data_IF_684653513007
#
_entry.id   IF_684653513007
#
_cell.length_a   1.000
_cell.length_b   1.000
_cell.length_c   1.000
_cell.angle_alpha   90.00
_cell.angle_beta   90.00
_cell.angle_gamma   90.00
#
_symmetry.space_group_name_H-M   'P 1'
#
loop_
_entity.id
_entity.type
_entity.pdbx_description
1 polymer ?
#
# COMPACT_ATOMS: atom_id res chain seq x y z
N UNK A 1 20.80 -57.46 45.25
CA UNK A 1 19.81 -56.07 44.94
C UNK A 1 19.72 -56.35 43.79
N UNK A 2 18.38 -56.71 43.13
CA UNK A 2 18.08 -56.53 41.99
C UNK A 2 17.73 -55.47 41.02
N UNK A 3 18.24 -55.16 39.79
CA UNK A 3 18.62 -54.23 39.44
C UNK A 3 17.04 -54.18 38.36
N UNK A 4 16.52 -52.64 38.31
CA UNK A 4 14.73 -52.64 37.72
C UNK A 4 15.59 -51.69 36.31
N UNK A 5 15.45 -52.11 35.32
CA UNK A 5 15.41 -52.21 33.86
C UNK A 5 14.47 -51.36 33.95
N UNK A 6 14.05 -50.04 33.73
CA UNK A 6 13.22 -48.78 33.57
C UNK A 6 13.35 -48.88 31.82
N UNK A 7 11.88 -49.46 31.02
CA UNK A 7 11.88 -49.70 29.40
C UNK A 7 11.00 -48.44 28.99
N UNK A 8 12.26 -47.58 28.37
CA UNK A 8 11.55 -46.33 28.28
C UNK A 8 10.91 -46.25 26.71
N UNK A 9 9.38 -46.67 26.60
CA UNK A 9 9.17 -46.77 25.29
C UNK A 9 8.91 -45.29 24.83
N UNK A 10 9.76 -45.12 23.37
CA UNK A 10 9.37 -44.08 23.00
C UNK A 10 8.04 -43.94 22.01
N UNK A 11 7.22 -42.76 21.52
CA UNK A 11 5.70 -42.77 21.22
C UNK A 11 6.80 -42.64 19.85
N UNK A 12 5.82 -43.73 18.70
CA UNK A 12 6.35 -43.77 17.82
C UNK A 12 5.78 -42.39 16.91
N UNK A 13 6.12 -41.28 16.69
CA UNK A 13 5.50 -40.06 16.12
C UNK A 13 5.79 -40.28 14.80
N UNK A 14 4.42 -41.06 14.20
CA UNK A 14 4.64 -40.60 12.15
C UNK A 14 4.84 -39.64 11.91
N UNK A 15 5.68 -39.55 11.04
CA UNK A 15 6.40 -38.46 10.50
C UNK A 15 4.98 -37.78 9.39
N UNK A 16 4.81 -36.39 10.07
CA UNK A 16 3.67 -35.27 9.26
C UNK A 16 3.70 -35.49 7.96
N UNK A 17 2.51 -35.91 7.11
CA UNK A 17 2.61 -36.23 5.56
C UNK A 17 2.83 -34.65 4.93
N UNK A 18 4.44 -34.72 4.31
CA UNK A 18 4.95 -33.64 3.47
C UNK A 18 3.55 -32.91 2.63
N UNK A 19 3.23 -31.66 3.39
CA UNK A 19 2.54 -30.94 1.84
C UNK A 19 2.41 -31.27 0.69
N UNK A 20 1.72 -32.33 0.40
CA UNK A 20 1.59 -31.61 -1.49
C UNK A 20 2.26 -30.70 -2.69
N UNK A 21 3.50 -30.78 -2.78
CA UNK A 21 3.92 -29.85 -3.81
C UNK A 21 2.80 -29.33 -4.60
N UNK A 22 2.17 -28.28 -5.19
CA UNK A 22 0.95 -28.13 -5.82
C UNK A 22 1.36 -27.42 -7.21
N UNK A 23 0.96 -28.21 -8.40
CA UNK A 23 0.94 -28.09 -9.78
C UNK A 23 1.66 -26.65 -10.25
N UNK A 24 2.79 -26.12 -10.85
CA UNK A 24 2.86 -25.25 -11.22
C UNK A 24 1.95 -24.82 -12.85
N UNK A 25 1.65 -22.87 -12.50
CA UNK A 25 0.49 -22.56 -13.21
C UNK A 25 0.37 -22.94 -14.67
N UNK A 26 -0.63 -23.06 -15.30
CA UNK A 26 -0.40 -23.80 -16.34
C UNK A 26 -0.02 -22.58 -17.58
N UNK A 27 0.67 -22.64 -18.73
CA UNK A 27 1.14 -21.77 -19.61
C UNK A 27 -0.13 -20.32 -20.16
N UNK A 28 -1.46 -20.38 -19.88
CA UNK A 28 -2.13 -19.42 -20.52
C UNK A 28 -2.08 -18.23 -19.17
N UNK A 29 -2.07 -19.21 -18.08
CA UNK A 29 -2.48 -18.49 -16.42
C UNK A 29 -0.77 -17.87 -16.59
N UNK A 30 -0.33 -18.70 -16.72
CA UNK A 30 1.56 -17.65 -17.01
C UNK A 30 1.91 -16.16 -17.63
N UNK A 31 1.26 -16.50 -18.71
CA UNK A 31 1.34 -15.26 -19.64
C UNK A 31 0.07 -14.22 -18.79
N UNK A 32 -1.23 -14.67 -18.77
CA UNK A 32 -2.13 -13.70 -18.41
C UNK A 32 -1.21 -12.85 -16.62
N UNK A 33 -0.70 -13.88 -16.08
CA UNK A 33 0.22 -13.31 -14.63
C UNK A 33 0.94 -12.41 -15.11
N UNK A 34 2.14 -12.56 -16.08
CA UNK A 34 3.20 -11.74 -16.25
C UNK A 34 2.50 -10.23 -17.43
N UNK A 35 1.61 -10.71 -17.55
CA UNK A 35 0.93 -9.02 -18.46
C UNK A 35 0.37 -8.15 -17.03
N UNK A 36 -0.73 -8.93 -16.21
CA UNK A 36 -0.74 -8.79 -15.44
C UNK A 36 0.40 -7.38 -14.16
N UNK A 37 1.25 -8.44 -13.84
CA UNK A 37 2.12 -7.85 -13.32
C UNK A 37 3.39 -7.09 -13.99
N UNK A 38 3.20 -6.90 -15.61
CA UNK A 38 3.95 -6.07 -16.41
C UNK A 38 2.87 -4.68 -16.15
N UNK A 39 2.12 -4.30 -16.78
CA UNK A 39 0.88 -3.67 -16.08
C UNK A 39 1.25 -3.03 -15.18
N UNK A 40 1.04 -3.86 -13.87
CA UNK A 40 1.08 -3.11 -12.21
C UNK A 40 2.22 -2.51 -11.94
N UNK A 41 3.24 -2.99 -12.48
CA UNK A 41 4.86 -2.55 -12.30
C UNK A 41 4.78 -1.20 -13.19
N UNK A 42 4.57 -1.01 -14.68
CA UNK A 42 4.86 0.28 -15.21
C UNK A 42 3.43 1.13 -15.15
N UNK A 43 2.31 0.61 -13.77
CA UNK A 43 1.48 2.17 -14.00
C UNK A 43 2.44 2.21 -12.54
N UNK A 44 2.66 1.57 -11.56
CA UNK A 44 3.54 1.68 -10.19
C UNK A 44 4.62 2.82 -10.53
N UNK A 45 5.44 2.48 -11.28
CA UNK A 45 6.59 3.28 -12.01
C UNK A 45 6.39 4.31 -12.64
N UNK A 46 5.65 4.47 -13.31
CA UNK A 46 4.42 5.77 -14.26
C UNK A 46 4.39 6.77 -13.19
N UNK A 47 3.27 6.30 -12.04
CA UNK A 47 3.17 7.02 -10.81
C UNK A 47 4.26 7.71 -10.04
N UNK A 48 4.77 7.23 -9.88
CA UNK A 48 6.49 7.17 -8.91
C UNK A 48 7.25 8.26 -9.96
N UNK A 49 7.69 8.11 -11.17
CA UNK A 49 8.47 9.38 -12.17
C UNK A 49 8.05 10.04 -12.31
N UNK A 50 6.51 10.16 -12.65
CA UNK A 50 5.55 11.32 -12.52
C UNK A 50 5.92 12.56 -11.71
N UNK A 51 5.42 11.26 -10.09
CA UNK A 51 5.60 12.44 -9.38
C UNK A 51 7.32 12.89 -8.92
N UNK A 52 8.08 12.45 -8.90
CA UNK A 52 9.63 12.59 -9.21
C UNK A 52 9.64 13.64 -10.33
N UNK A 53 9.30 13.75 -10.79
CA UNK A 53 9.52 14.42 -12.15
C UNK A 53 8.73 16.08 -11.67
N UNK A 54 7.74 15.94 -11.47
CA UNK A 54 6.89 17.20 -10.55
C UNK A 54 7.64 17.76 -9.53
N UNK A 55 8.30 17.27 -8.74
CA UNK A 55 8.76 17.40 -7.14
C UNK A 55 10.47 18.12 -7.62
N UNK A 56 11.00 17.57 -8.83
CA UNK A 56 12.49 17.58 -8.85
C UNK A 56 13.14 18.57 -10.18
N UNK A 57 12.32 18.30 -11.22
CA UNK A 57 12.62 18.91 -12.30
C UNK A 57 11.85 20.08 -12.55
N UNK A 58 10.11 20.13 -12.27
CA UNK A 58 9.36 21.34 -12.42
C UNK A 58 9.09 22.11 -11.38
N UNK A 59 9.67 21.33 -10.08
CA UNK A 59 9.68 22.10 -9.02
C UNK A 59 8.41 22.37 -8.39
N UNK A 60 7.33 21.72 -9.00
CA UNK A 60 5.65 21.99 -8.58
C UNK A 60 5.36 21.78 -7.53
N UNK A 61 4.66 22.85 -6.52
CA UNK A 61 4.05 22.65 -5.09
C UNK A 61 3.29 21.52 -5.09
N UNK A 62 3.70 20.71 -4.08
CA UNK A 62 3.16 19.70 -3.33
C UNK A 62 1.56 18.96 -3.47
N UNK A 63 0.55 20.48 -3.26
CA UNK A 63 -1.06 19.89 -3.68
C UNK A 63 -0.82 19.87 -5.23
N UNK A 64 -0.65 20.86 -5.99
CA UNK A 64 -0.59 19.96 -7.48
C UNK A 64 -0.45 18.86 -7.52
N UNK A 65 1.36 18.40 -7.06
CA UNK A 65 1.35 17.08 -7.12
C UNK A 65 0.45 16.11 -7.10
N UNK A 66 -0.11 16.41 -5.84
CA UNK A 66 -0.98 15.17 -5.47
C UNK A 66 -2.15 15.51 -6.56
N UNK A 67 -3.02 16.84 -7.49
CA UNK A 67 -3.78 16.51 -8.41
C UNK A 67 -3.61 15.60 -9.77
N UNK A 68 -2.39 15.98 -9.59
CA UNK A 68 -1.84 15.68 -11.10
C UNK A 68 -1.53 13.94 -11.17
N UNK A 69 -0.95 13.39 -9.88
CA UNK A 69 -0.45 12.21 -9.99
C UNK A 69 -1.94 11.22 -9.39
N UNK A 70 -2.75 11.74 -8.74
CA UNK A 70 -3.84 11.35 -7.93
C UNK A 70 -4.57 10.27 -8.57
N UNK A 71 -5.16 10.91 -10.28
CA UNK A 71 -6.26 9.83 -11.15
C UNK A 71 -5.22 8.65 -11.46
N UNK A 72 -3.76 8.74 -11.49
CA UNK A 72 -3.72 7.65 -12.06
C UNK A 72 -3.12 6.49 -11.25
N UNK A 73 -2.81 7.40 -9.85
CA UNK A 73 -2.84 6.11 -8.14
C UNK A 73 -3.70 5.55 -8.36
N UNK A 74 -5.03 6.20 -7.94
CA UNK A 74 -6.50 6.01 -7.81
C UNK A 74 -6.56 4.62 -8.96
N UNK A 75 -6.57 4.23 -10.23
CA UNK A 75 -6.43 3.92 -11.13
C UNK A 75 -5.68 2.59 -10.93
N UNK A 76 -4.40 2.89 -10.35
CA UNK A 76 -3.29 1.58 -10.62
C UNK A 76 -3.80 1.06 -9.09
N UNK A 77 -4.01 1.62 -7.98
CA UNK A 77 -4.47 1.12 -6.49
C UNK A 77 -5.81 -0.11 -6.74
N UNK A 78 -6.71 0.60 -7.56
CA UNK A 78 -8.00 -0.29 -7.67
C UNK A 78 -7.85 -1.49 -8.49
N UNK A 79 -6.60 -1.27 -9.51
CA UNK A 79 -6.20 -3.18 -10.17
C UNK A 79 -5.35 -3.86 -9.06
N UNK A 80 -5.55 -3.28 -7.72
CA UNK A 80 -4.67 -4.30 -6.99
C UNK A 80 -6.22 -5.34 -6.70
N UNK A 81 -7.40 -5.12 -6.58
CA UNK A 81 -8.35 -5.87 -6.04
C UNK A 81 -8.31 -7.21 -7.00
N UNK A 82 -7.92 -7.07 -8.02
CA UNK A 82 -7.78 -8.15 -8.50
C UNK A 82 -7.04 -9.11 -8.21
N UNK A 83 -5.94 -9.07 -7.55
CA UNK A 83 -5.06 -9.70 -6.43
C UNK A 83 -5.86 -10.49 -5.30
N UNK A 84 -6.68 -10.34 -4.51
CA UNK A 84 -7.97 -11.08 -4.00
C UNK A 84 -8.66 -11.57 -5.02
N UNK A 85 -9.03 -11.96 -6.36
CA UNK A 85 -9.36 -12.24 -6.80
C UNK A 85 -8.68 -13.42 -7.36
N UNK A 86 -7.46 -13.06 -7.81
CA UNK A 86 -6.51 -14.32 -8.06
C UNK A 86 -5.94 -15.05 -6.87
N UNK A 87 -6.03 -14.65 -5.73
CA UNK A 87 -6.38 -15.62 -4.42
C UNK A 87 -7.17 -16.60 -4.29
N UNK A 88 -8.57 -15.76 -4.33
CA UNK A 88 -9.49 -16.66 -4.37
C UNK A 88 -9.85 -17.98 -5.38
N UNK A 89 -9.47 -17.54 -6.68
CA UNK A 89 -9.61 -18.41 -7.64
C UNK A 89 -8.46 -19.38 -7.76
N UNK A 90 -7.55 -19.38 -7.14
CA UNK A 90 -6.22 -20.07 -6.64
C UNK A 90 -5.45 -19.82 -8.34
N UNK A 91 -5.14 -18.83 -8.42
CA UNK A 91 -4.40 -18.26 -9.67
C UNK A 91 -3.03 -18.13 -9.09
N UNK A 92 -3.46 -18.01 -7.92
CA UNK A 92 -1.86 -17.36 -7.01
C UNK A 92 -1.97 -18.59 -5.84
N UNK A 93 -0.78 -18.60 -5.00
CA UNK A 93 -0.61 -19.06 -4.10
C UNK A 93 -0.56 -18.10 -3.07
N UNK A 94 -1.32 -17.29 -2.20
CA UNK A 94 -1.16 -16.61 -1.31
C UNK A 94 -2.54 -16.47 -1.04
N UNK A 95 -2.27 -16.48 0.79
CA UNK A 95 -3.43 -16.59 1.50
C UNK A 95 -4.88 -15.77 1.28
N UNK A 96 -5.82 -15.61 0.89
CA UNK A 96 -6.79 -14.95 1.00
C UNK A 96 -6.89 -13.92 1.60
N UNK A 97 -6.91 -14.04 2.70
CA UNK A 97 -7.48 -12.73 4.31
C UNK A 97 -5.89 -12.13 3.96
N UNK A 98 -4.83 -13.14 4.25
CA UNK A 98 -3.50 -12.00 4.37
C UNK A 98 -3.68 -11.06 2.81
N UNK A 99 -4.07 -11.73 1.49
CA UNK A 99 -3.94 -10.41 0.39
C UNK A 99 -5.12 -9.44 0.35
N UNK A 100 -6.56 -10.24 1.34
CA UNK A 100 -7.15 -9.24 0.88
C UNK A 100 -7.32 -7.68 2.50
N UNK A 101 -6.42 -8.53 3.54
CA UNK A 101 -6.03 -7.23 4.62
C UNK A 101 -5.20 -6.05 3.69
N UNK A 102 -4.25 -6.85 2.70
CA UNK A 102 -2.96 -5.83 2.36
C UNK A 102 -3.82 -5.29 1.63
N UNK A 103 -4.51 -5.30 0.52
CA UNK A 103 -5.45 -4.36 -0.45
C UNK A 103 -6.27 -3.25 0.15
N UNK A 104 -6.64 -4.10 0.68
CA UNK A 104 -8.10 -3.29 1.63
C UNK A 104 -7.40 -2.05 2.75
N UNK A 105 -6.57 -2.29 3.18
CA UNK A 105 -5.60 -0.88 4.24
C UNK A 105 -5.76 0.15 3.11
N UNK A 106 -4.78 -0.09 1.60
CA UNK A 106 -4.55 0.72 0.74
C UNK A 106 -5.77 1.33 0.24
N UNK A 107 -7.05 0.69 -0.12
CA UNK A 107 -8.11 0.93 -0.89
C UNK A 107 -8.80 1.79 0.46
N UNK A 108 -8.73 1.54 1.66
CA UNK A 108 -9.11 2.95 2.35
C UNK A 108 -8.34 3.67 2.39
N UNK A 109 -7.03 3.79 2.30
CA UNK A 109 -6.46 5.32 2.10
C UNK A 109 -6.65 6.43 0.64
N UNK A 110 -6.59 5.30 -0.61
CA UNK A 110 -6.69 5.98 -1.73
C UNK A 110 -8.51 6.35 -2.03
N UNK A 111 -9.27 5.53 -1.60
CA UNK A 111 -10.15 6.31 -1.79
C UNK A 111 -11.43 6.76 -0.91
N UNK A 112 -11.05 6.15 0.27
CA UNK A 112 -11.85 6.05 1.79
C UNK A 112 -10.93 7.48 2.60
N UNK A 113 -9.75 7.97 1.98
CA UNK A 113 -9.49 9.23 2.96
C UNK A 113 -8.74 10.15 1.60
N UNK A 114 -7.68 10.02 0.51
CA UNK A 114 -7.36 10.90 -0.23
C UNK A 114 -8.85 11.44 -1.08
N UNK A 115 -9.45 10.40 -1.69
CA UNK A 115 -10.66 10.54 -2.87
C UNK A 115 -11.81 11.63 -1.97
N UNK A 116 -12.06 10.92 -0.48
CA UNK A 116 -13.12 11.76 -0.17
C UNK A 116 -12.99 12.77 0.63
N UNK A 117 -11.61 12.98 1.36
CA UNK A 117 -11.56 14.24 1.49
C UNK A 117 -9.88 15.03 0.97
N UNK A 118 -9.76 14.95 -0.41
CA UNK A 118 -8.73 15.77 -1.38
C UNK A 118 -10.02 17.38 -1.70
N UNK A 119 -8.92 18.57 -1.51
CA UNK A 119 -9.97 19.52 -2.15
C UNK A 119 -10.75 19.12 -3.16
N UNK A 120 -12.31 19.73 -3.33
CA UNK A 120 -13.26 19.32 -3.86
C UNK A 120 -14.10 18.07 -4.04
N UNK A 121 -13.16 17.30 -2.87
CA UNK A 121 -13.92 15.86 -2.67
C UNK A 121 -15.06 15.73 -1.87
N UNK A 122 -16.00 14.94 -2.54
CA UNK A 122 -17.32 14.36 -1.92
C UNK A 122 -17.74 14.79 -0.30
N UNK A 123 -16.28 14.69 0.21
CA UNK A 123 -16.74 14.68 2.08
C UNK A 123 -16.28 16.21 2.25
N UNK A 124 -16.21 16.87 1.05
CA UNK A 124 -15.45 18.17 1.48
C UNK A 124 -16.04 19.46 0.96
N UNK A 125 -16.91 19.31 -0.32
CA UNK A 125 -17.86 19.73 -1.09
C UNK A 125 -19.65 19.49 -0.19
N UNK A 126 -19.27 18.61 0.08
CA UNK A 126 -20.83 18.33 0.77
C UNK A 126 -21.43 18.98 2.41
N UNK A 127 -20.40 19.08 3.10
CA UNK A 127 -19.96 20.32 4.31
C UNK A 127 -20.41 21.64 4.11
N UNK A 128 -20.61 21.74 2.67
CA UNK A 128 -20.87 23.46 2.69
C UNK A 128 -22.45 23.90 2.77
N UNK A 129 -23.23 22.79 2.42
CA UNK A 129 -24.65 23.24 2.13
C UNK A 129 -25.44 23.59 3.76
N UNK A 130 -24.99 23.86 4.82
CA UNK A 130 -25.28 23.40 6.08
C UNK A 130 -24.53 23.53 7.12
N UNK A 131 -24.08 24.76 7.44
CA UNK A 131 -23.72 25.06 8.59
C UNK A 131 -23.33 26.62 8.33
N UNK A 132 -23.97 27.92 8.94
CA UNK A 132 -23.40 28.97 10.27
C UNK A 132 -22.51 29.93 9.04
N UNK A 133 -22.71 30.91 8.78
CA UNK A 133 -22.29 32.11 8.59
C UNK A 133 -20.83 32.48 9.40
N UNK A 134 -19.71 32.88 9.10
CA UNK A 134 -18.87 33.34 10.18
C UNK A 134 -17.50 32.27 10.32
N UNK A 135 -16.19 33.25 8.65
CA UNK A 135 -15.04 33.03 8.43
C UNK A 135 -14.78 33.28 7.08
N UNK A 136 -14.56 34.46 6.69
CA UNK A 136 -13.21 34.94 7.26
C UNK A 136 -11.65 34.06 6.39
N UNK A 137 -10.96 34.66 5.39
CA UNK A 137 -10.43 33.82 4.89
C UNK A 137 -10.87 32.46 4.05
N UNK A 138 -11.53 32.35 2.67
CA UNK A 138 -11.40 31.42 1.55
C UNK A 138 -9.83 30.75 1.50
N UNK A 139 -9.88 29.54 2.59
CA UNK A 139 -9.20 28.60 2.51
C UNK A 139 -9.16 27.30 2.29
N UNK A 140 -8.87 26.59 1.65
CA UNK A 140 -8.99 25.40 1.19
C UNK A 140 -9.83 24.08 2.39
N UNK A 141 -10.47 23.65 2.28
CA UNK A 141 -11.50 22.62 2.92
C UNK A 141 -10.72 20.96 3.16
N UNK A 142 -10.13 20.85 1.94
CA UNK A 142 -9.43 19.37 1.75
C UNK A 142 -8.31 19.27 2.28
N UNK A 143 -8.02 17.96 2.81
CA UNK A 143 -6.19 17.78 3.22
C UNK A 143 -5.73 17.84 2.33
N UNK A 144 -5.46 17.82 1.46
CA UNK A 144 -4.66 17.40 0.18
C UNK A 144 -5.14 17.76 -1.48
N UNK A 145 -4.56 18.06 -2.34
CA UNK A 145 -4.53 18.62 -3.77
C UNK A 145 -5.77 19.99 -4.07
N UNK A 146 -5.23 20.31 -5.19
CA UNK A 146 -5.83 22.00 -5.13
C UNK A 146 -7.31 21.57 -6.21
N UNK A 147 -7.86 22.67 -6.01
CA UNK A 147 -9.44 22.65 -6.50
C UNK A 147 -8.91 22.94 -8.08
N UNK A 148 -9.41 22.53 -9.67
CA UNK A 148 -9.56 22.48 -11.07
C UNK A 148 -8.54 23.74 -11.02
N UNK A 149 -7.01 23.22 -11.48
CA UNK A 149 -6.54 23.99 -12.44
C UNK A 149 -7.01 24.08 -13.63
N UNK A 150 -8.16 24.92 -13.82
CA UNK A 150 -8.42 24.97 -15.56
C UNK A 150 -8.46 26.47 -15.56
N UNK A 151 -7.06 26.92 -16.46
CA UNK A 151 -6.69 28.01 -17.05
C UNK A 151 -6.19 29.39 -15.64
N UNK A 152 -4.50 29.47 -16.60
CA UNK A 152 -4.43 30.73 -15.98
C UNK A 152 -2.91 30.52 -15.32
N UNK A 153 -1.66 30.44 -15.58
CA UNK A 153 -0.38 30.87 -15.02
C UNK A 153 -0.21 32.01 -13.79
N UNK A 154 -1.41 32.12 -12.85
CA UNK A 154 -0.69 33.02 -11.56
C UNK A 154 -0.10 31.83 -10.53
N UNK A 155 0.37 32.67 -10.03
CA UNK A 155 0.94 31.62 -8.70
C UNK A 155 0.42 32.21 -7.66
N UNK A 156 -0.90 31.38 -7.51
CA UNK A 156 -1.52 31.26 -6.32
C UNK A 156 -0.37 31.31 -5.28
N UNK A 157 -0.42 31.52 -4.55
CA UNK A 157 0.03 30.86 -2.96
C UNK A 157 -0.76 29.82 -2.70
N UNK A 158 -0.28 28.46 -3.03
CA UNK A 158 -1.04 27.65 -2.53
C UNK A 158 -0.30 27.06 -1.47
N UNK A 159 -1.06 27.06 -0.02
CA UNK A 159 -0.84 26.97 0.75
C UNK A 159 -0.94 25.10 1.14
N UNK A 160 0.80 24.67 1.74
CA UNK A 160 1.44 23.36 1.42
C UNK A 160 0.27 22.89 2.97
N UNK A 161 0.10 21.41 2.98
CA UNK A 161 -0.56 20.62 4.36
C UNK A 161 0.29 19.70 4.86
N UNK A 162 0.09 19.41 5.33
CA UNK A 162 0.87 18.26 6.23
C UNK A 162 0.63 16.88 5.61
N UNK A 163 -0.58 16.51 5.02
CA UNK A 163 -0.97 15.52 3.94
C UNK A 163 -0.46 15.78 3.05
N UNK A 164 -0.29 16.36 2.15
CA UNK A 164 0.33 16.39 0.97
C UNK A 164 1.81 15.95 1.02
N UNK A 165 2.62 16.33 2.24
CA UNK A 165 3.82 15.22 2.51
C UNK A 165 3.42 14.06 2.87
N UNK A 166 2.16 13.41 3.34
CA UNK A 166 2.18 11.88 3.60
C UNK A 166 1.61 11.52 2.13
N UNK A 167 1.15 11.85 1.17
CA UNK A 167 0.57 11.46 0.03
C UNK A 167 2.06 11.56 -0.73
N UNK A 168 2.90 12.53 -0.59
CA UNK A 168 4.61 12.24 -1.53
C UNK A 168 5.16 10.97 -0.93
N UNK A 169 4.94 10.70 0.07
CA UNK A 169 5.57 9.60 1.03
C UNK A 169 5.09 8.23 1.11
N UNK A 170 3.84 8.41 0.55
CA UNK A 170 3.00 7.39 0.33
C UNK A 170 3.17 6.81 -1.48
N UNK A 171 3.42 7.91 -2.00
CA UNK A 171 3.37 7.69 -3.54
C UNK A 171 5.12 7.43 -3.74
N UNK A 172 5.70 7.72 -2.93
CA UNK A 172 7.47 7.07 -2.73
C UNK A 172 7.91 5.88 -2.16
N UNK A 173 7.15 5.52 -1.09
CA UNK A 173 7.23 4.62 -0.18
C UNK A 173 6.73 3.07 -1.56
N UNK A 174 5.27 3.65 -1.45
CA UNK A 174 4.62 2.76 -2.10
C UNK A 174 5.14 2.23 -3.38
N UNK A 175 5.16 2.90 -4.14
CA UNK A 175 5.68 3.29 -5.91
C UNK A 175 7.17 2.35 -5.88
N UNK A 176 7.77 2.47 -4.82
CA UNK A 176 9.40 1.47 -5.22
C UNK A 176 9.32 0.27 -4.47
N UNK A 177 8.29 0.12 -3.78
CA UNK A 177 8.46 -1.18 -3.28
C UNK A 177 7.14 -1.63 -3.97
N UNK A 178 6.44 -1.84 -4.51
CA UNK A 178 5.94 -2.20 -5.56
C UNK A 178 6.23 -2.17 -7.06
N UNK A 179 7.11 -1.72 -8.05
CA UNK A 179 8.04 -1.41 -8.54
C UNK A 179 8.75 -3.18 -8.25
N UNK A 180 9.27 -2.88 -7.15
CA UNK A 180 10.37 -4.26 -6.77
C UNK A 180 9.31 -5.61 -6.44
N UNK A 181 8.77 -5.47 -5.93
CA UNK A 181 6.85 -6.24 -5.89
C UNK A 181 6.65 -6.96 -7.05
N UNK A 182 5.99 -6.19 -8.34
CA UNK A 182 5.85 -6.81 -9.50
C UNK A 182 6.88 -7.10 -10.10
N UNK A 183 7.85 -6.40 -10.67
CA UNK A 183 9.14 -6.64 -11.14
C UNK A 183 9.63 -8.17 -10.98
N UNK A 184 9.42 -8.25 -9.70
CA UNK A 184 9.95 -9.45 -9.09
C UNK A 184 9.01 -10.88 -9.64
N UNK A 185 8.15 -10.90 -9.34
CA UNK A 185 6.61 -11.51 -9.97
C UNK A 185 6.97 -11.93 -11.37
N UNK A 186 7.25 -10.69 -12.32
CA UNK A 186 7.36 -10.81 -13.62
C UNK A 186 8.81 -11.98 -13.88
N UNK A 187 9.35 -11.52 -13.32
CA UNK A 187 10.46 -12.43 -13.32
C UNK A 187 10.42 -14.00 -12.65
N UNK A 188 9.66 -14.13 -11.69
CA UNK A 188 9.42 -15.41 -11.26
C UNK A 188 8.47 -16.32 -12.21
N UNK A 189 6.96 -15.39 -12.62
CA UNK A 189 6.40 -16.35 -13.62
C UNK A 189 7.15 -16.69 -14.91
N UNK A 190 7.90 -15.42 -15.24
CA UNK A 190 8.61 -16.18 -16.34
C UNK A 190 8.89 -17.13 -17.20
N UNK A 191 9.88 -17.58 -15.66
CA UNK A 191 10.59 -18.41 -15.31
C UNK A 191 12.16 -18.06 -16.12
N UNK A 192 12.71 -16.83 -16.53
CA UNK A 192 13.87 -16.51 -16.42
C UNK A 192 14.80 -16.40 -15.01
N UNK A 193 14.15 -16.98 -14.12
CA UNK A 193 14.98 -16.56 -13.05
C UNK A 193 14.70 -15.31 -12.40
N UNK A 194 15.01 -14.84 -11.10
CA UNK A 194 15.50 -13.77 -10.24
C UNK A 194 17.21 -13.40 -9.79
N UNK A 195 17.08 -12.42 -10.81
CA UNK A 195 18.78 -12.13 -10.14
C UNK A 195 18.62 -11.69 -8.82
N UNK A 196 20.11 -11.88 -8.15
CA UNK A 196 20.50 -11.96 -6.72
C UNK A 196 20.22 -10.32 -6.36
N UNK A 197 20.66 -9.80 -7.13
CA UNK A 197 20.08 -8.13 -6.65
C UNK A 197 18.68 -7.80 -6.63
N UNK A 198 18.06 -8.10 -6.99
CA UNK A 198 16.83 -7.80 -7.51
C UNK A 198 16.17 -8.58 -6.19
N UNK A 199 16.33 -9.85 -5.90
CA UNK A 199 15.67 -10.65 -4.84
C UNK A 199 16.25 -9.85 -3.01
N UNK A 200 17.79 -9.12 -3.57
CA UNK A 200 18.25 -8.66 -2.12
C UNK A 200 17.28 -7.16 -1.83
N UNK A 201 17.13 -6.23 -3.14
CA UNK A 201 16.33 -4.95 -3.24
C UNK A 201 14.71 -5.62 -2.20
N UNK A 202 13.95 -6.77 -2.68
CA UNK A 202 13.02 -7.67 -2.46
C UNK A 202 12.51 -7.15 -0.63
N UNK A 203 14.12 -7.89 -0.23
CA UNK A 203 14.27 -8.31 1.40
C UNK A 203 15.16 -7.13 2.07
N UNK A 204 15.41 -6.24 1.63
CA UNK A 204 16.03 -4.88 2.30
C UNK A 204 15.27 -4.00 2.26
N UNK A 205 14.87 -3.53 1.24
CA UNK A 205 14.38 -2.39 0.74
C UNK A 205 13.40 -1.35 2.15
N UNK A 206 12.54 -2.53 2.67
CA UNK A 206 11.64 -2.35 3.53
C UNK A 206 12.32 -1.84 4.80
N UNK A 207 13.51 -2.06 5.32
CA UNK A 207 13.96 -1.03 6.29
C UNK A 207 14.10 0.50 6.17
N UNK A 208 13.72 1.00 5.29
CA UNK A 208 13.29 2.57 5.04
C UNK A 208 12.15 2.49 4.44
N UNK A 209 11.41 2.08 3.30
CA UNK A 209 9.91 1.82 2.75
C UNK A 209 9.65 1.63 3.49
N UNK A 210 9.20 0.73 4.38
CA UNK A 210 8.04 0.57 5.12
C UNK A 210 8.19 1.48 6.57
N UNK A 211 8.93 1.77 7.29
CA UNK A 211 8.48 3.33 8.11
C UNK A 211 8.39 4.70 7.54
N UNK A 212 8.61 4.58 6.18
CA UNK A 212 8.19 5.81 5.44
C UNK A 212 6.32 5.41 5.23
N UNK A 213 6.21 4.58 4.35
CA UNK A 213 5.11 4.04 4.66
C UNK A 213 3.90 4.18 5.49
N UNK A 214 4.16 3.72 6.51
CA UNK A 214 3.27 3.47 7.92
C UNK A 214 3.19 5.15 8.34
N UNK A 215 4.35 5.62 8.46
CA UNK A 215 3.89 7.32 8.76
C UNK A 215 3.21 7.93 8.23
N UNK A 216 3.66 8.25 6.66
CA UNK A 216 2.90 8.66 5.74
C UNK A 216 1.35 8.35 5.67
N UNK A 217 1.03 7.00 5.83
CA UNK A 217 -0.48 6.19 6.19
C UNK A 217 -1.15 7.14 7.39
N UNK A 218 -0.32 6.94 8.16
CA UNK A 218 -0.65 7.14 9.52
C UNK A 218 -1.33 9.19 9.64
N UNK A 219 -0.38 10.07 8.84
CA UNK A 219 -0.35 11.19 8.80
C UNK A 219 -1.65 11.26 7.98
N UNK A 220 -1.58 11.12 6.69
CA UNK A 220 -2.96 10.64 6.20
C UNK A 220 -4.35 10.53 7.02
N UNK A 221 -4.03 9.14 7.62
CA UNK A 221 -5.75 9.24 8.20
C UNK A 221 -5.80 10.16 9.52
N UNK A 222 -5.27 10.98 9.96
CA UNK A 222 -4.72 11.49 11.15
C UNK A 222 -5.12 12.72 10.39
N UNK A 223 -5.23 13.80 9.46
CA UNK A 223 -5.23 14.50 8.89
C UNK A 223 -7.11 14.53 8.47
N UNK A 224 -7.33 13.10 8.07
CA UNK A 224 -8.88 13.10 7.72
C UNK A 224 -9.82 12.98 8.87
N UNK A 225 -9.61 13.00 10.22
CA UNK A 225 -9.97 12.88 11.50
C UNK A 225 -11.11 14.15 11.81
N UNK A 226 -10.17 15.07 11.67
CA UNK A 226 -11.54 16.52 11.33
C UNK A 226 -12.39 16.29 10.50
N UNK A 227 -11.68 16.46 9.19
CA UNK A 227 -12.89 16.55 8.19
C UNK A 227 -14.09 15.84 8.08
N UNK A 228 -13.63 14.10 8.86
CA UNK A 228 -14.65 13.13 9.20
C UNK A 228 -15.57 13.52 10.04
N UNK A 229 -15.24 14.08 10.91
CA UNK A 229 -16.18 14.76 11.74
C UNK A 229 -17.60 15.64 11.30
N UNK A 230 -16.80 15.89 10.56
CA UNK A 230 -18.07 17.14 10.07
C UNK A 230 -19.03 16.50 8.79
N UNK A 231 -18.43 15.48 8.19
CA UNK A 231 -18.91 14.78 7.25
C UNK A 231 -19.85 14.12 8.16
N UNK A 232 -19.77 12.79 8.41
CA UNK A 232 -20.39 11.77 9.47
C UNK A 232 -19.31 11.26 10.66
N UNK A 233 -19.88 11.81 11.89
CA UNK A 233 -19.18 11.29 13.20
C UNK A 233 -18.78 9.67 13.15
N UNK A 234 -19.47 8.90 12.70
CA UNK A 234 -19.52 7.37 12.49
C UNK A 234 -18.10 7.72 12.06
N UNK A 235 -17.41 7.65 10.68
CA UNK A 235 -16.83 7.56 9.92
C UNK A 235 -15.44 7.89 10.35
N UNK A 236 -15.23 9.01 11.91
CA UNK A 236 -14.01 9.79 12.08
C UNK A 236 -13.99 8.26 12.94
N UNK A 237 -15.19 7.65 13.85
CA UNK A 237 -14.92 6.67 15.35
C UNK A 237 -14.31 4.89 13.94
N UNK A 238 -14.90 5.26 13.19
CA UNK A 238 -14.43 3.85 12.06
C UNK A 238 -12.78 4.01 11.93
N UNK A 239 -12.54 5.26 10.96
CA UNK A 239 -10.57 5.51 10.96
C UNK A 239 -10.15 5.73 12.26
N UNK A 240 -10.53 6.17 13.67
CA UNK A 240 -9.78 5.84 14.68
C UNK A 240 -9.76 4.20 15.14
N UNK A 241 -10.47 3.75 15.28
CA UNK A 241 -10.45 2.13 15.28
C UNK A 241 -9.36 1.54 14.42
N UNK A 242 -9.73 1.92 13.19
CA UNK A 242 -8.51 1.18 11.97
C UNK A 242 -7.22 1.80 12.33
N UNK A 243 -6.92 2.93 13.17
CA UNK A 243 -5.82 3.88 13.17
C UNK A 243 -5.20 2.46 14.80
N UNK A 244 -5.68 2.62 15.62
CA UNK A 244 -5.80 1.78 16.63
C UNK A 244 -5.16 0.27 16.44
N UNK A 245 -6.27 -0.51 15.32
CA UNK A 245 -5.65 -1.89 14.96
C UNK A 245 -4.56 -1.47 14.47
N UNK A 246 -3.90 -0.46 13.07
CA UNK A 246 -3.53 -0.62 11.96
C UNK A 246 -1.68 0.00 12.44
N UNK A 247 -1.56 0.64 13.98
CA UNK A 247 -0.55 0.74 14.10
C UNK A 247 0.46 -0.48 15.35
N UNK A 248 -0.70 -1.05 16.01
CA UNK A 248 0.25 -2.16 16.59
C UNK A 248 0.34 -3.17 15.26
N UNK A 249 -0.59 -3.57 14.44
CA UNK A 249 -0.70 -4.42 13.56
C UNK A 249 0.80 -3.91 12.73
N UNK A 250 1.41 -3.22 12.10
CA UNK A 250 2.30 -2.50 11.70
C UNK A 250 3.35 -3.39 12.24
N UNK A 251 3.71 -2.54 13.39
CA UNK A 251 5.19 -3.26 14.32
C UNK A 251 4.93 -4.71 14.18
N UNK A 252 4.01 -5.55 14.26
CA UNK A 252 3.96 -6.81 14.16
C UNK A 252 4.51 -7.55 12.71
N UNK A 253 4.01 -6.54 11.31
CA UNK A 253 4.10 -6.79 10.30
C UNK A 253 5.86 -7.02 10.31
N UNK A 254 6.35 -5.64 10.87
CA UNK A 254 7.86 -5.45 10.41
C UNK A 254 8.68 -6.49 11.10
N UNK A 255 8.38 -6.93 12.22
CA UNK A 255 8.86 -7.87 12.40
C UNK A 255 9.13 -9.13 12.11
N UNK A 256 7.56 -9.51 11.62
CA UNK A 256 7.61 -10.25 10.41
C UNK A 256 8.37 -10.33 8.96
N UNK A 257 8.50 -9.34 8.57
CA UNK A 257 9.55 -9.06 7.11
C UNK A 257 11.02 -9.36 8.00
N UNK A 258 11.70 -8.73 9.01
CA UNK A 258 12.48 -8.99 9.51
C UNK A 258 12.97 -10.35 9.42
N UNK A 259 12.26 -11.29 9.98
CA UNK A 259 12.33 -13.20 10.46
C UNK A 259 11.99 -13.62 8.94
N UNK A 260 11.09 -13.09 7.62
CA UNK A 260 11.38 -13.70 6.65
C UNK A 260 12.42 -12.96 5.76
N UNK A 261 13.23 -11.96 5.71
CA UNK A 261 15.05 -11.58 5.12
C UNK A 261 15.31 -12.81 5.41
N UNK A 262 15.98 -13.23 7.03
CA UNK A 262 16.84 -14.33 7.68
C UNK A 262 16.62 -15.24 6.82
N UNK A 263 15.16 -15.62 6.50
CA UNK A 263 14.69 -17.34 6.27
C UNK A 263 15.38 -17.05 4.63
N UNK A 264 14.95 -16.26 3.62
CA UNK A 264 15.06 -15.72 2.50
C UNK A 264 16.65 -15.97 2.20
N UNK A 265 17.41 -14.95 2.72
CA UNK A 265 18.80 -15.12 2.25
C UNK A 265 19.81 -16.14 2.87
N UNK A 266 19.40 -17.17 4.15
CA UNK A 266 19.80 -18.18 4.58
C UNK A 266 19.87 -19.46 3.66
N UNK A 267 19.11 -19.39 2.53
CA UNK A 267 18.84 -20.54 1.48
C UNK A 267 20.13 -20.32 0.54
N UNK A 268 20.49 -18.73 0.29
CA UNK A 268 21.66 -19.03 -0.87
C UNK A 268 23.05 -19.21 -0.11
N UNK A 269 23.42 -18.69 0.87
CA UNK A 269 24.60 -19.35 1.57
C UNK A 269 24.76 -21.21 1.78
#
# INVERSE_FOLDING_TARGET
MSTTTTNNHHPNTKPKPKPKSAKPPSKPTRVYLTLYNLLSFTLWATSTVHALSLLLLQQTPLPQIFTAVFPLLLATQSLALLEILHSVVGLVRAPVFTTAMQVASRILLVWGIMYLFREGGVAVAGTGAGAGAGAGEAGRKGIVGVEGMEGGEEQMQVQVQVADYGFLGCVFAWGITECIRYGFFVLQVSGLGVPAWWAWLRYNTFYVLYPLGITSECVMVVMALGPAAEWMPVYRWFLVVVLGIYVPGSYILYTHMIAQRRKALKKKD
#
